data_IF_704197308919
#
_entry.id   IF_704197308919
#
_cell.length_a   1.000
_cell.length_b   1.000
_cell.length_c   1.000
_cell.angle_alpha   90.00
_cell.angle_beta   90.00
_cell.angle_gamma   90.00
#
_symmetry.space_group_name_H-M   'P 1'
#
loop_
_entity.id
_entity.type
_entity.pdbx_description
1 polymer ?
#
# COMPACT_ATOMS: atom_id res chain seq x y z
N UNK A 1 -22.13 -0.83 -25.81
CA UNK A 1 -21.69 -2.17 -24.50
C UNK A 1 -21.10 -0.65 -23.97
N UNK A 2 -21.74 -0.97 -22.36
CA UNK A 2 -22.03 -0.03 -20.99
C UNK A 2 -19.93 -0.17 -20.71
N UNK A 3 -19.36 1.10 -19.55
CA UNK A 3 -18.11 0.98 -19.34
C UNK A 3 -17.59 0.00 -18.39
N UNK A 4 -18.98 -0.51 -17.53
CA UNK A 4 -18.69 -1.19 -16.24
C UNK A 4 -18.17 -3.14 -17.15
N UNK A 5 -19.06 -2.68 -18.28
CA UNK A 5 -19.29 -4.13 -19.31
C UNK A 5 -17.96 -4.21 -19.73
N UNK A 6 -17.83 -3.17 -19.99
CA UNK A 6 -16.53 -3.22 -21.24
C UNK A 6 -14.90 -3.58 -20.29
N UNK A 7 -15.14 -3.20 -18.74
CA UNK A 7 -14.05 -3.89 -17.80
C UNK A 7 -13.65 -4.65 -17.34
N UNK A 8 -14.32 -5.89 -17.73
CA UNK A 8 -14.32 -7.48 -17.77
C UNK A 8 -12.93 -8.04 -18.00
N UNK A 9 -13.11 -7.53 -19.04
CA UNK A 9 -11.98 -7.66 -19.87
C UNK A 9 -10.84 -7.26 -20.08
N UNK A 10 -10.39 -6.12 -19.05
CA UNK A 10 -9.46 -5.23 -18.67
C UNK A 10 -8.41 -6.38 -17.90
N UNK A 11 -6.98 -6.61 -17.91
CA UNK A 11 -6.29 -7.54 -17.28
C UNK A 11 -5.59 -6.73 -16.22
N UNK A 12 -5.80 -7.56 -14.87
CA UNK A 12 -5.25 -7.13 -13.83
C UNK A 12 -3.81 -6.93 -13.71
N UNK A 13 -3.53 -5.96 -12.72
CA UNK A 13 -1.68 -5.44 -12.91
C UNK A 13 -1.14 -4.64 -14.29
N UNK A 14 -2.36 -4.68 -15.43
CA UNK A 14 -1.85 -4.00 -16.43
C UNK A 14 -2.80 -2.36 -16.46
N UNK A 15 -3.70 -2.54 -15.64
CA UNK A 15 -4.49 -1.35 -16.06
C UNK A 15 -4.77 -0.61 -14.71
N UNK A 16 -3.34 0.28 -14.81
CA UNK A 16 -3.73 1.17 -13.37
C UNK A 16 -5.30 2.33 -13.00
N UNK A 17 -5.04 1.97 -11.83
CA UNK A 17 -6.14 2.65 -10.83
C UNK A 17 -5.02 3.33 -9.78
N UNK A 18 -6.30 4.64 -9.56
CA UNK A 18 -5.47 5.65 -8.03
C UNK A 18 -6.77 5.04 -7.10
N UNK A 19 -6.38 5.54 -5.97
CA UNK A 19 -7.17 4.86 -4.99
C UNK A 19 -6.64 6.16 -3.24
N UNK A 20 -7.75 6.71 -2.66
CA UNK A 20 -7.51 7.48 -2.05
C UNK A 20 -7.27 6.49 -0.55
N UNK A 21 -6.26 6.44 0.60
CA UNK A 21 -6.55 5.67 1.61
C UNK A 21 -6.42 6.20 2.57
N UNK A 22 -7.35 5.84 3.88
CA UNK A 22 -7.15 7.09 4.83
C UNK A 22 -7.38 5.55 6.27
N UNK A 23 -6.53 6.20 6.92
CA UNK A 23 -6.36 5.04 7.93
C UNK A 23 -5.18 5.85 9.15
N UNK A 24 -5.21 5.27 10.56
CA UNK A 24 -5.03 5.91 11.94
C UNK A 24 -3.16 5.09 11.59
N UNK A 25 -2.79 6.57 12.19
CA UNK A 25 -1.22 5.86 12.59
C UNK A 25 -1.33 4.23 12.63
N UNK A 26 -1.65 3.56 13.64
CA UNK A 26 -1.66 2.44 14.21
C UNK A 26 -2.19 1.67 13.20
N UNK A 27 -3.25 1.74 12.78
CA UNK A 27 -3.65 1.61 11.06
C UNK A 27 -2.56 1.04 9.88
N UNK A 28 -1.82 1.95 9.93
CA UNK A 28 -0.63 2.33 8.75
C UNK A 28 0.34 1.48 8.95
N UNK A 29 0.63 1.01 10.33
CA UNK A 29 1.80 0.85 10.99
C UNK A 29 1.59 -1.07 10.82
N UNK A 30 0.43 -1.13 11.30
CA UNK A 30 -0.18 -2.99 11.64
C UNK A 30 0.00 -3.47 9.77
N UNK A 31 -0.21 -2.13 8.67
CA UNK A 31 -0.43 -2.60 7.20
C UNK A 31 0.75 -2.86 6.75
N UNK A 32 1.48 -1.84 6.63
CA UNK A 32 3.25 -1.61 6.45
C UNK A 32 3.40 -3.13 7.08
N UNK A 33 3.80 -3.40 8.50
CA UNK A 33 4.28 -4.85 8.74
C UNK A 33 3.92 -5.91 8.15
N UNK A 34 2.73 -5.65 8.02
CA UNK A 34 1.84 -7.18 7.75
C UNK A 34 2.74 -6.93 5.67
N UNK A 35 2.57 -6.18 4.91
CA UNK A 35 2.55 -6.09 3.02
C UNK A 35 4.29 -5.64 3.09
N UNK A 36 4.87 -5.99 4.25
CA UNK A 36 6.51 -5.76 3.77
C UNK A 36 6.80 -7.24 3.98
N UNK A 37 6.57 -8.08 4.72
CA UNK A 37 6.87 -9.45 5.33
C UNK A 37 6.86 -10.31 3.98
N UNK A 38 7.67 -11.76 4.29
CA UNK A 38 7.69 -12.58 3.31
C UNK A 38 6.42 -13.35 2.60
N UNK A 39 6.38 -13.36 1.73
CA UNK A 39 4.90 -13.90 0.94
C UNK A 39 4.00 -13.23 0.83
N UNK A 40 3.54 -11.69 0.57
CA UNK A 40 3.25 -10.51 0.14
C UNK A 40 3.77 -10.67 -1.43
N UNK A 41 3.22 -10.52 -2.23
CA UNK A 41 3.33 -10.22 -3.47
C UNK A 41 4.01 -8.49 -3.93
N UNK A 42 4.97 -8.50 -4.72
CA UNK A 42 6.11 -7.87 -4.85
C UNK A 42 5.36 -6.33 -5.32
N UNK A 43 4.78 -5.77 -6.19
CA UNK A 43 4.05 -4.92 -6.40
C UNK A 43 3.59 -4.50 -4.82
N UNK A 44 3.17 -5.08 -4.29
CA UNK A 44 2.15 -4.52 -2.84
C UNK A 44 3.29 -4.51 -1.76
N UNK A 45 4.42 -5.45 -1.55
CA UNK A 45 5.52 -4.59 -0.66
C UNK A 45 5.83 -3.11 -1.33
N UNK A 46 6.57 -2.88 -2.23
CA UNK A 46 7.12 -1.83 -3.02
C UNK A 46 6.18 -0.66 -2.55
N UNK A 47 4.65 -0.79 -2.53
CA UNK A 47 3.60 0.19 -2.37
C UNK A 47 4.06 0.34 -0.64
N UNK A 48 4.02 -1.06 0.20
CA UNK A 48 4.16 -0.30 1.94
C UNK A 48 5.46 0.07 2.22
N UNK A 49 6.71 -0.63 1.49
CA UNK A 49 8.09 0.17 1.59
C UNK A 49 7.47 1.96 1.18
N UNK A 50 6.85 2.37 0.52
CA UNK A 50 6.99 3.37 -0.21
C UNK A 50 6.23 4.52 1.06
N UNK A 51 4.75 4.05 2.14
CA UNK A 51 4.26 4.24 2.88
C UNK A 51 4.81 4.27 3.77
N UNK A 52 5.75 3.52 4.46
CA UNK A 52 6.76 3.24 5.58
C UNK A 52 7.54 4.45 5.63
N UNK A 53 8.28 4.76 4.61
CA UNK A 53 9.33 5.45 4.25
C UNK A 53 8.30 6.94 4.62
N UNK A 54 7.32 7.45 4.10
CA UNK A 54 6.41 8.33 4.78
C UNK A 54 6.21 8.92 6.10
N UNK A 55 5.55 7.37 6.59
CA UNK A 55 5.54 7.27 7.85
C UNK A 55 6.48 7.56 8.97
N UNK A 56 7.90 7.16 8.54
CA UNK A 56 8.95 7.33 9.22
C UNK A 56 9.55 9.15 9.20
N UNK A 57 9.12 9.57 7.97
CA UNK A 57 9.81 11.29 7.48
C UNK A 57 9.06 12.31 8.58
N UNK A 58 7.20 11.19 8.47
CA UNK A 58 6.10 12.30 9.11
C UNK A 58 6.08 11.98 11.05
N UNK A 59 6.74 11.17 11.21
CA UNK A 59 7.22 10.82 12.75
C UNK A 59 8.07 10.27 13.10
N UNK A 60 8.95 10.84 13.19
CA UNK A 60 10.73 10.73 13.42
C UNK A 60 10.62 10.14 14.75
N UNK A 61 9.96 10.21 15.63
CA UNK A 61 9.55 9.62 17.08
C UNK A 61 9.90 8.10 16.77
N UNK A 62 8.70 7.78 15.56
CA UNK A 62 8.90 6.57 15.49
C UNK A 62 10.02 5.19 14.88
N UNK A 63 10.67 6.15 14.68
CA UNK A 63 12.02 5.15 13.83
C UNK A 63 12.83 4.69 14.64
N UNK A 64 13.22 4.74 16.13
CA UNK A 64 13.62 3.99 17.06
C UNK A 64 12.69 3.25 17.68
N UNK A 65 11.64 3.31 17.47
CA UNK A 65 10.60 2.75 17.99
C UNK A 65 10.39 1.15 17.26
N UNK A 66 10.13 1.53 15.77
CA UNK A 66 10.42 0.24 14.79
C UNK A 66 10.85 0.04 14.08
N UNK A 67 12.52 0.41 14.32
CA UNK A 67 13.60 -0.05 14.14
C UNK A 67 13.81 -1.20 14.46
#
# INVERSE_FOLDING_TARGET
IAKEQARCILPEGMTMSRMYMSGTVRSWIHYCGLRRGNGTQKEHQLLADQCWDVILNEFPSLTEVLD
#
